data_IF_457485887054
#
_entry.id   IF_457485887054
#
_cell.length_a   1.000
_cell.length_b   1.000
_cell.length_c   1.000
_cell.angle_alpha   90.00
_cell.angle_beta   90.00
_cell.angle_gamma   90.00
#
_symmetry.space_group_name_H-M   'P 1'
#
loop_
_entity.id
_entity.type
_entity.pdbx_description
1 polymer ?
#
# COMPACT_ATOMS: atom_id res chain seq x y z
N UNK A 1 -19.76 7.08 -11.93
CA UNK A 1 -19.54 6.69 -10.71
C UNK A 1 -19.90 4.73 -10.88
N UNK A 2 -20.53 4.07 -11.82
CA UNK A 2 -20.76 2.88 -11.81
C UNK A 2 -19.79 2.14 -11.47
N UNK A 3 -18.49 2.29 -12.00
CA UNK A 3 -17.09 1.46 -11.86
C UNK A 3 -17.00 1.65 -10.23
N UNK A 4 -17.30 2.69 -9.92
CA UNK A 4 -16.34 2.77 -8.31
C UNK A 4 -17.00 2.16 -7.83
N UNK A 5 -18.38 2.18 -7.60
CA UNK A 5 -19.48 1.49 -6.90
C UNK A 5 -19.08 0.08 -6.99
N UNK A 6 -18.97 -0.17 -8.01
CA UNK A 6 -18.46 -2.38 -7.98
C UNK A 6 -17.27 -2.39 -7.38
N UNK A 7 -16.30 -1.71 -7.93
CA UNK A 7 -14.73 -2.26 -7.57
C UNK A 7 -14.81 -1.67 -5.30
N UNK A 8 -15.68 -0.68 -5.28
CA UNK A 8 -15.91 -0.68 -3.50
C UNK A 8 -16.12 -1.76 -3.04
N UNK A 9 -17.55 -2.34 -3.82
CA UNK A 9 -18.32 -3.30 -3.45
C UNK A 9 -17.70 -4.42 -3.09
N UNK A 10 -17.29 -4.84 -4.52
CA UNK A 10 -15.92 -6.26 -4.65
C UNK A 10 -14.77 -6.02 -3.42
N UNK A 11 -14.49 -5.04 -3.63
CA UNK A 11 -13.58 -4.72 -2.61
C UNK A 11 -13.59 -5.16 -1.37
N UNK A 12 -14.65 -4.82 -0.62
CA UNK A 12 -15.69 -4.34 0.65
C UNK A 12 -15.54 -5.89 0.87
N UNK A 13 -16.49 -6.90 -0.27
CA UNK A 13 -16.68 -8.22 -0.03
C UNK A 13 -15.29 -8.91 0.33
N UNK A 14 -14.31 -8.79 -0.44
CA UNK A 14 -13.20 -8.95 -0.55
C UNK A 14 -11.91 -8.79 0.68
N UNK A 15 -12.62 -7.84 1.20
CA UNK A 15 -11.74 -7.39 2.71
C UNK A 15 -12.58 -8.24 3.91
N UNK A 16 -14.04 -8.51 3.89
CA UNK A 16 -14.54 -9.05 4.50
C UNK A 16 -14.15 -10.39 4.93
N UNK A 17 -13.98 -11.50 3.42
CA UNK A 17 -13.39 -12.39 3.17
C UNK A 17 -12.19 -12.95 3.71
N UNK A 18 -11.41 -11.95 3.25
CA UNK A 18 -9.91 -11.85 4.58
C UNK A 18 -9.90 -11.66 5.64
N UNK A 19 -10.57 -11.02 6.27
CA UNK A 19 -10.94 -10.91 7.85
C UNK A 19 -11.42 -12.38 8.21
N UNK A 20 -12.53 -12.71 7.80
CA UNK A 20 -13.63 -13.82 8.32
C UNK A 20 -12.46 -15.28 7.96
N UNK A 21 -11.72 -15.46 7.13
CA UNK A 21 -10.86 -16.15 7.17
C UNK A 21 -9.65 -16.23 7.59
N UNK A 22 -9.55 -15.54 8.25
CA UNK A 22 -8.05 -15.29 9.04
C UNK A 22 -7.31 -14.65 7.76
N UNK A 23 -7.19 -14.52 6.72
CA UNK A 23 -5.93 -14.77 5.52
C UNK A 23 -5.14 -12.96 5.78
N UNK A 24 -5.63 -12.25 6.46
CA UNK A 24 -4.91 -11.09 6.37
C UNK A 24 -4.37 -10.98 7.48
N UNK A 25 -4.72 -12.01 8.84
CA UNK A 25 -4.14 -12.30 10.36
C UNK A 25 -2.81 -13.29 9.50
N UNK A 26 -2.92 -14.47 8.81
CA UNK A 26 -2.01 -14.96 8.42
C UNK A 26 -0.83 -14.54 7.63
N UNK A 27 -0.94 -13.43 6.78
CA UNK A 27 -0.44 -12.70 5.93
C UNK A 27 0.33 -11.66 7.09
N UNK A 28 -0.09 -10.92 8.18
CA UNK A 28 0.56 -10.16 8.91
C UNK A 28 1.65 -10.67 10.41
N UNK A 29 1.16 -12.02 10.33
CA UNK A 29 1.75 -13.08 10.71
C UNK A 29 3.49 -12.78 10.07
N UNK A 30 3.05 -13.92 8.98
CA UNK A 30 4.12 -13.97 8.32
C UNK A 30 5.19 -12.52 8.22
N UNK A 31 4.49 -11.46 7.99
CA UNK A 31 5.26 -10.03 7.45
C UNK A 31 6.08 -9.94 9.28
N UNK A 32 5.38 -9.72 10.05
CA UNK A 32 5.79 -9.81 11.23
C UNK A 32 6.87 -10.42 11.42
N UNK A 33 7.04 -11.90 11.47
CA UNK A 33 7.67 -12.86 11.60
C UNK A 33 9.04 -12.95 11.01
N UNK A 34 8.65 -12.52 9.91
CA UNK A 34 10.19 -12.71 8.62
C UNK A 34 10.83 -10.95 8.46
N UNK A 35 10.08 -10.08 9.20
CA UNK A 35 10.75 -8.54 9.22
C UNK A 35 11.25 -8.08 10.72
N UNK A 36 9.99 -8.49 11.51
CA UNK A 36 10.28 -8.18 12.54
C UNK A 36 9.86 -7.09 12.96
N UNK A 37 8.83 -7.01 14.12
CA UNK A 37 8.06 -5.69 14.58
C UNK A 37 8.38 -4.14 14.45
N UNK A 38 10.05 -4.20 14.66
CA UNK A 38 10.44 -2.99 14.28
C UNK A 38 10.72 -3.07 12.88
N UNK A 39 10.50 -3.50 12.08
CA UNK A 39 11.13 -3.26 10.64
C UNK A 39 9.83 -3.27 9.54
N UNK A 40 8.76 -4.26 10.16
CA UNK A 40 7.35 -4.38 9.21
C UNK A 40 6.67 -3.12 8.67
N UNK A 41 7.27 -1.94 8.97
CA UNK A 41 6.35 -0.70 8.45
C UNK A 41 7.32 -0.49 6.89
N UNK A 42 8.71 -0.85 6.89
CA UNK A 42 9.20 -1.08 5.57
C UNK A 42 8.71 -2.36 4.85
N UNK A 43 8.49 -3.48 5.38
CA UNK A 43 7.74 -4.37 5.05
C UNK A 43 6.47 -4.08 3.57
N UNK A 44 5.50 -3.24 4.70
CA UNK A 44 4.21 -2.50 4.35
C UNK A 44 4.30 -1.68 2.53
N UNK A 45 5.38 -1.08 3.03
CA UNK A 45 5.74 -0.08 1.83
C UNK A 45 5.80 -1.00 1.02
N UNK A 46 7.20 -1.93 1.14
CA UNK A 46 7.21 -2.99 -0.17
C UNK A 46 5.85 -3.57 -0.79
N UNK A 47 5.37 -3.88 0.02
CA UNK A 47 3.90 -5.01 -0.04
C UNK A 47 3.20 -3.87 -1.21
N UNK A 48 2.82 -2.51 -0.32
CA UNK A 48 1.84 -1.75 -1.49
C UNK A 48 2.75 -1.20 -2.60
N UNK A 49 3.81 -1.12 -2.91
CA UNK A 49 4.46 -1.01 -4.19
C UNK A 49 4.44 -2.19 -4.96
N UNK A 50 4.58 -3.26 -4.49
CA UNK A 50 4.39 -4.46 -5.18
C UNK A 50 2.76 -4.50 -6.04
N UNK A 51 2.38 -4.91 -4.96
CA UNK A 51 0.40 -4.66 -5.12
C UNK A 51 0.25 -3.60 -6.12
N UNK A 52 1.00 -2.60 -5.66
CA UNK A 52 0.53 -0.92 -6.70
C UNK A 52 0.39 -1.45 -8.48
N UNK A 53 1.51 -2.22 -8.91
CA UNK A 53 2.18 -2.57 -10.08
C UNK A 53 0.81 -2.88 -11.40
N UNK A 54 0.52 -4.17 -10.52
CA UNK A 54 -1.04 -4.34 -11.58
C UNK A 54 -2.24 -4.03 -10.69
N UNK A 55 -2.74 -3.40 -9.75
CA UNK A 55 -3.62 -3.31 -9.00
C UNK A 55 -3.74 -0.96 -9.26
N UNK A 56 -4.65 -0.65 -9.63
CA UNK A 56 -5.32 0.70 -9.05
C UNK A 56 -5.56 0.85 -7.96
N UNK A 57 -4.78 2.23 -7.33
CA UNK A 57 -4.75 2.61 -5.95
C UNK A 57 -5.65 2.46 -4.90
N UNK A 58 -7.32 2.73 -5.49
CA UNK A 58 -8.21 2.72 -5.08
C UNK A 58 -8.25 1.14 -4.34
N UNK A 59 -8.57 0.19 -5.75
CA UNK A 59 -8.57 -1.27 -5.25
C UNK A 59 -7.82 -1.82 -4.38
N UNK A 60 -6.32 -1.74 -4.16
CA UNK A 60 -4.97 -1.51 -4.09
C UNK A 60 -5.15 -1.32 -2.31
N UNK A 61 -5.96 -0.07 -1.92
CA UNK A 61 -5.88 0.43 -0.78
C UNK A 61 -7.21 -0.82 0.14
N UNK A 62 -8.24 -0.89 -0.95
CA UNK A 62 -9.08 -1.72 0.01
C UNK A 62 -9.02 -3.01 0.74
N UNK A 63 -8.36 -3.77 -0.34
CA UNK A 63 -7.31 -4.93 -0.42
C UNK A 63 -6.17 -4.40 0.72
N UNK A 64 -5.80 -3.85 1.09
CA UNK A 64 -4.86 -3.62 1.97
C UNK A 64 -5.43 -3.22 3.28
N UNK A 65 -6.16 -2.80 3.58
CA UNK A 65 -7.03 -1.99 4.62
C UNK A 65 -6.40 -3.45 5.77
N UNK A 66 -7.12 -4.17 5.65
CA UNK A 66 -7.45 -5.09 6.53
C UNK A 66 -6.34 -5.86 6.97
N UNK A 67 -5.18 -5.82 6.24
CA UNK A 67 -3.58 -6.64 5.77
C UNK A 67 -2.97 -5.19 7.46
N UNK A 68 -3.30 -3.81 6.91
CA UNK A 68 -2.94 -2.89 7.60
C UNK A 68 -3.31 -2.90 9.12
N UNK A 69 -4.46 -3.10 9.22
CA UNK A 69 -5.58 -3.19 10.76
C UNK A 69 -4.77 -4.52 11.17
N UNK A 70 -4.51 -5.35 10.80
CA UNK A 70 -4.05 -6.68 11.56
C UNK A 70 -2.36 -6.22 11.97
N UNK A 71 -1.45 -5.50 10.93
CA UNK A 71 0.21 -5.92 11.30
C UNK A 71 -0.19 -4.71 12.37
N UNK A 72 -0.68 -3.71 12.65
CA UNK A 72 -0.77 -2.42 13.48
C UNK A 72 -1.61 -3.22 14.87
N UNK A 73 -1.91 -3.59 14.85
CA UNK A 73 -2.53 -4.79 15.79
C UNK A 73 -1.30 -5.72 16.44
N UNK A 74 -1.01 -6.48 15.83
CA UNK A 74 -0.07 -7.43 16.06
C UNK A 74 0.99 -6.84 17.07
N UNK A 75 1.77 -6.02 15.88
CA UNK A 75 2.84 -4.78 16.46
C UNK A 75 2.97 -3.90 17.20
N UNK A 76 1.63 -3.63 17.56
CA UNK A 76 1.09 -2.51 18.50
C UNK A 76 1.73 -1.29 18.39
N UNK A 77 1.80 -1.01 16.59
CA UNK A 77 2.58 0.00 16.45
C UNK A 77 1.03 1.16 15.98
N UNK A 78 1.35 2.72 16.09
CA UNK A 78 -0.02 3.58 15.29
C UNK A 78 -0.21 2.79 14.02
N UNK A 79 -1.65 2.97 13.90
CA UNK A 79 -1.78 2.45 12.16
C UNK A 79 -1.13 3.71 11.49
N UNK A 80 -0.86 4.92 11.92
CA UNK A 80 0.02 5.82 10.77
C UNK A 80 1.63 5.24 10.20
N UNK A 81 1.82 4.42 11.17
CA UNK A 81 3.28 3.99 11.15
C UNK A 81 3.48 3.00 9.76
N UNK A 82 1.65 1.97 10.05
CA UNK A 82 1.77 1.14 9.44
C UNK A 82 0.99 1.58 7.96
N UNK A 83 0.16 1.99 7.68
CA UNK A 83 -0.90 2.73 6.99
C UNK A 83 -0.24 3.62 5.75
N UNK A 84 0.43 4.57 6.21
CA UNK A 84 1.33 5.21 5.70
C UNK A 84 2.63 5.17 4.36
N UNK A 85 3.21 3.65 4.89
CA UNK A 85 3.86 3.09 3.82
C UNK A 85 3.23 2.60 2.35
N UNK A 86 2.40 1.98 3.49
CA UNK A 86 1.28 1.13 2.27
C UNK A 86 0.82 2.16 1.39
N UNK A 87 0.48 3.23 1.45
CA UNK A 87 0.00 4.65 0.71
C UNK A 87 0.66 4.87 0.05
N UNK A 88 2.26 5.56 0.53
CA UNK A 88 3.33 5.69 -0.33
C UNK A 88 3.08 4.94 -1.27
N UNK A 89 3.82 3.48 -1.36
CA UNK A 89 4.06 2.63 -2.04
C UNK A 89 3.15 2.49 -3.27
N UNK A 90 1.45 2.15 -3.28
CA UNK A 90 0.54 2.46 -3.58
C UNK A 90 0.72 3.90 -4.69
N UNK A 91 0.95 4.62 -3.89
CA UNK A 91 -0.01 6.14 -4.95
C UNK A 91 1.77 6.28 -5.45
N UNK A 92 2.60 6.30 -5.39
CA UNK A 92 3.89 6.21 -6.45
C UNK A 92 3.87 5.67 -7.11
N UNK A 93 3.64 3.91 -7.26
CA UNK A 93 3.25 3.08 -8.77
C UNK A 93 2.56 3.63 -9.22
N UNK A 94 1.27 4.26 -8.57
CA UNK A 94 -0.15 4.66 -9.38
C UNK A 94 0.20 5.57 -10.12
N UNK A 95 0.66 6.65 -9.98
CA UNK A 95 1.19 7.91 -10.04
C UNK A 95 2.46 7.86 -11.15
N UNK A 96 3.18 6.90 -11.22
CA UNK A 96 4.55 7.44 -11.63
C UNK A 96 5.51 5.91 -13.06
N UNK A 97 4.35 4.93 -12.59
CA UNK A 97 4.88 3.67 -13.07
C UNK A 97 4.19 3.19 -13.90
N UNK A 98 4.82 2.91 -15.27
CA UNK A 98 3.92 2.15 -16.42
C UNK A 98 3.84 0.89 -16.34
N UNK A 99 2.79 0.13 -16.70
CA UNK A 99 1.59 0.53 -17.31
C UNK A 99 0.17 1.32 -17.23
N UNK A 100 0.60 2.28 -15.77
CA UNK A 100 -0.53 3.14 -15.57
C UNK A 100 -1.28 4.02 -16.94
N UNK A 101 -2.45 4.51 -16.91
CA UNK A 101 -2.89 5.28 -17.97
C UNK A 101 -2.21 6.49 -17.82
N UNK A 102 -2.09 7.08 -16.79
CA UNK A 102 -1.45 8.04 -16.88
C UNK A 102 -0.14 8.33 -17.36
N UNK A 103 0.97 7.67 -16.52
CA UNK A 103 2.01 7.64 -16.77
C UNK A 103 2.14 7.29 -19.16
N UNK A 104 1.09 6.10 -18.85
CA UNK A 104 1.27 5.87 -20.41
C UNK A 104 1.09 6.73 -21.42
N UNK A 105 -0.16 7.71 -21.08
CA UNK A 105 -0.49 9.00 -22.13
C UNK A 105 0.62 9.62 -22.10
N UNK A 106 1.14 10.08 -20.73
CA UNK A 106 2.63 11.30 -21.00
C UNK A 106 3.62 10.37 -21.83
N UNK A 107 3.95 9.16 -22.03
CA UNK A 107 5.06 8.41 -22.97
C UNK A 107 4.43 8.65 -24.23
N UNK A 108 2.76 8.45 -24.46
CA UNK A 108 2.59 8.42 -25.49
C UNK A 108 2.57 9.83 -26.09
N UNK A 109 2.23 10.66 -25.40
CA UNK A 109 2.30 12.80 -25.90
C UNK A 109 3.66 12.96 -25.95
N UNK A 110 4.85 12.26 -25.55
CA UNK A 110 5.98 13.04 -25.75
C UNK A 110 7.16 12.14 -26.82
N UNK A 111 6.60 10.84 -26.98
CA UNK A 111 7.08 9.76 -27.73
C UNK A 111 8.51 9.10 -26.80
N UNK A 112 7.83 8.95 -25.60
CA UNK A 112 9.02 8.33 -24.96
C UNK A 112 9.17 7.21 -24.88
N UNK A 113 10.31 6.85 -24.70
CA UNK A 113 10.40 4.98 -24.19
C UNK A 113 10.29 4.24 -23.41
N UNK A 114 9.25 3.67 -23.32
CA UNK A 114 8.52 2.85 -22.16
C UNK A 114 9.89 2.20 -20.92
N UNK A 115 10.57 1.70 -21.98
CA UNK A 115 11.55 0.94 -21.11
C UNK A 115 12.49 1.84 -20.13
N UNK A 116 12.54 2.72 -20.63
CA UNK A 116 13.65 3.80 -19.90
C UNK A 116 12.93 4.54 -19.00
N UNK A 117 11.85 5.07 -19.16
CA UNK A 117 10.38 5.52 -18.36
C UNK A 117 10.76 4.42 -17.11
N UNK A 118 10.07 3.28 -17.66
CA UNK A 118 10.21 2.22 -16.54
C UNK A 118 11.24 2.29 -15.74
N UNK A 119 12.14 2.32 -16.19
CA UNK A 119 13.62 2.31 -15.23
C UNK A 119 13.55 3.58 -14.18
N UNK A 120 13.34 4.71 -14.64
CA UNK A 120 13.52 6.04 -14.06
C UNK A 120 12.25 6.25 -13.42
N UNK A 121 11.15 5.76 -13.46
CA UNK A 121 10.03 5.58 -12.54
C UNK A 121 10.47 4.66 -11.51
N UNK A 122 11.50 3.60 -11.14
CA UNK A 122 11.67 2.77 -10.38
C UNK A 122 12.70 3.89 -9.28
N UNK A 123 13.73 3.89 -10.39
CA UNK A 123 14.75 5.06 -9.40
C UNK A 123 14.14 6.27 -9.23
N UNK A 124 13.35 6.74 -9.41
CA UNK A 124 12.69 7.82 -8.40
C UNK A 124 11.62 7.90 -7.45
N UNK A 125 10.58 6.57 -8.26
CA UNK A 125 9.56 6.08 -7.47
C UNK A 125 9.93 5.54 -6.16
N UNK A 126 11.01 4.36 -6.08
CA UNK A 126 10.65 3.97 -4.91
C UNK A 126 11.75 4.90 -3.67
N UNK A 127 12.79 5.77 -4.04
CA UNK A 127 12.94 7.22 -3.06
C UNK A 127 12.21 7.77 -2.78
N UNK A 128 11.23 7.99 -3.61
CA UNK A 128 9.88 8.92 -3.24
C UNK A 128 8.74 8.23 -2.24
N UNK A 129 8.89 6.71 -2.61
CA UNK A 129 7.72 5.58 -1.30
C UNK A 129 8.86 5.65 -0.23
N UNK A 130 10.11 5.49 -0.07
CA UNK A 130 10.79 5.65 0.89
C UNK A 130 11.02 6.68 1.72
N UNK A 131 10.82 7.93 1.28
CA UNK A 131 10.93 8.95 2.09
C UNK A 131 9.56 9.20 2.99
N UNK A 132 8.32 9.52 1.60
CA UNK A 132 7.00 9.73 1.71
C UNK A 132 6.38 8.46 2.68
N UNK A 133 6.68 6.92 2.97
CA UNK A 133 6.20 6.23 3.50
C UNK A 133 7.27 5.59 4.49
N UNK A 134 7.50 4.63 5.06
CA UNK A 134 8.19 4.63 6.10
C UNK A 134 9.00 5.61 6.85
N UNK A 135 10.02 6.06 6.07
CA UNK A 135 10.09 7.27 6.25
C UNK A 135 9.29 8.62 7.77
N UNK A 136 8.52 9.02 6.95
CA UNK A 136 7.59 10.08 7.39
C UNK A 136 6.72 8.99 7.85
N UNK A 137 6.43 8.04 7.98
CA UNK A 137 5.04 7.34 8.66
C UNK A 137 5.58 6.83 9.91
N UNK A 138 7.12 7.00 10.24
CA UNK A 138 7.56 6.55 11.90
C UNK A 138 8.12 7.95 12.11
N UNK A 139 8.26 9.00 11.42
CA UNK A 139 8.25 10.48 12.30
C UNK A 139 6.95 10.67 12.75
N UNK A 140 5.89 10.30 12.23
CA UNK A 140 4.64 10.97 12.47
C UNK A 140 3.49 10.40 13.62
N UNK A 141 4.02 8.71 13.42
CA UNK A 141 3.22 7.61 13.82
C UNK A 141 3.63 8.05 15.63
N UNK A 142 4.82 8.32 16.13
CA UNK A 142 5.21 8.57 17.31
C UNK A 142 4.90 10.34 17.72
N UNK A 143 4.18 11.04 16.82
CA UNK A 143 3.46 11.92 17.32
C UNK A 143 2.26 11.84 17.31
N UNK A 144 1.64 11.38 16.74
CA UNK A 144 -0.19 10.99 17.01
C UNK A 144 -0.44 9.52 17.04
N UNK A 145 -0.66 8.83 18.15
CA UNK A 145 -1.15 7.40 18.16
C UNK A 145 -2.71 7.53 17.93
N UNK A 146 -2.45 6.94 16.54
CA UNK A 146 -4.14 6.37 16.29
C UNK A 146 -4.18 5.22 16.25
N UNK A 147 -4.85 4.38 17.16
CA UNK A 147 -5.39 2.96 17.74
C UNK A 147 -6.10 2.64 15.86
N UNK A 148 -5.76 1.25 15.67
CA UNK A 148 -6.87 0.65 14.84
C UNK A 148 -8.06 0.22 15.58
N UNK A 149 -9.57 0.27 14.46
CA UNK A 149 -10.71 0.44 15.36
C UNK A 149 -10.60 -0.82 16.13
N UNK A 150 -11.53 -1.23 17.16
CA UNK A 150 -11.84 -2.73 17.42
C UNK A 150 -12.46 -3.63 17.32
N UNK A 151 -13.79 -3.29 16.00
CA UNK A 151 -14.43 -3.38 15.46
C UNK A 151 -14.39 -4.11 14.38
N UNK A 152 -13.52 -3.92 13.79
CA UNK A 152 -12.77 -4.71 12.08
C UNK A 152 -12.41 -6.23 12.22
N UNK A 153 -13.48 -7.52 12.49
CA UNK A 153 -13.63 -8.84 12.62
C UNK A 153 -14.47 -8.87 11.73
#
# INVERSE_FOLDING_TARGET
MGTIAIVIGLGTMLGKMMAESGGAERIATTLVDRFGEKRVHWAMMLVGYVVGIPVFFEVGLILLIPVVFMVARKTKMSLLQIGIPVLAGLSTVHGLVPPHPAPMIAIDAYGANLGKTILYSILVGLPTAIISGPLFGKFIGKRILVQPPEKLA
#
